data_IF_378183584742
#
_entry.id   IF_378183584742
#
_cell.length_a   1.000
_cell.length_b   1.000
_cell.length_c   1.000
_cell.angle_alpha   90.00
_cell.angle_beta   90.00
_cell.angle_gamma   90.00
#
_symmetry.space_group_name_H-M   'P 1'
#
loop_
_entity.id
_entity.type
_entity.pdbx_description
1 polymer ?
#
# COMPACT_ATOMS: atom_id res chain seq x y z
N UNK A 1 15.47 -3.93 7.75
CA UNK A 1 14.15 -3.19 7.86
C UNK A 1 13.48 -2.23 6.75
N UNK A 2 12.32 -2.19 6.49
CA UNK A 2 11.92 -1.36 5.46
C UNK A 2 12.54 -0.05 5.46
N UNK A 3 11.96 0.57 6.65
CA UNK A 3 12.52 2.20 6.68
C UNK A 3 13.85 2.67 6.68
N UNK A 4 14.97 1.15 6.87
CA UNK A 4 16.34 1.93 6.54
C UNK A 4 16.85 1.81 5.18
N UNK A 5 15.73 0.80 4.57
CA UNK A 5 15.29 0.49 3.16
C UNK A 5 15.44 1.89 2.15
N UNK A 6 14.16 2.27 2.89
CA UNK A 6 13.82 3.49 2.49
C UNK A 6 14.67 4.56 2.56
N UNK A 7 15.18 4.91 3.34
CA UNK A 7 16.61 5.91 3.71
C UNK A 7 18.10 5.96 2.81
N UNK A 8 18.45 4.50 2.63
CA UNK A 8 19.45 3.86 2.38
C UNK A 8 19.26 4.46 0.38
N UNK A 9 17.92 3.73 0.15
CA UNK A 9 17.90 4.30 -1.39
C UNK A 9 17.81 6.10 -1.45
N UNK A 10 17.26 6.86 -0.69
CA UNK A 10 17.22 8.02 -0.64
C UNK A 10 18.81 8.55 -0.15
N UNK A 11 19.51 8.58 0.28
CA UNK A 11 20.79 8.20 0.13
C UNK A 11 21.82 8.46 -0.81
N UNK A 12 21.53 7.02 -1.55
CA UNK A 12 22.02 7.13 -2.64
C UNK A 12 21.52 7.23 -3.81
N UNK A 13 19.85 7.76 -4.24
CA UNK A 13 19.65 8.60 -5.03
C UNK A 13 20.54 10.09 -4.87
N UNK A 14 20.21 10.49 -4.06
CA UNK A 14 20.58 11.72 -3.81
C UNK A 14 22.31 11.75 -3.92
N UNK A 15 23.44 11.32 -3.46
CA UNK A 15 24.45 10.75 -4.29
C UNK A 15 24.78 10.48 -5.57
N UNK A 16 24.13 9.95 -5.69
CA UNK A 16 24.14 9.63 -7.74
C UNK A 16 23.95 10.99 -8.72
N UNK A 17 23.15 11.76 -7.74
CA UNK A 17 22.70 12.66 -8.82
C UNK A 17 21.11 12.10 -9.33
N UNK A 18 20.37 11.29 -9.19
CA UNK A 18 19.88 10.47 -10.15
C UNK A 18 18.38 11.25 -10.07
N UNK A 19 17.22 10.66 -10.85
CA UNK A 19 16.18 11.31 -11.12
C UNK A 19 15.62 11.76 -10.38
N UNK A 20 15.15 13.62 -10.49
CA UNK A 20 14.66 14.43 -9.40
C UNK A 20 13.82 13.67 -9.00
N UNK A 21 12.67 13.01 -9.87
CA UNK A 21 11.17 12.17 -9.51
C UNK A 21 11.66 11.34 -8.06
N UNK A 22 12.85 10.21 -8.67
CA UNK A 22 12.92 9.49 -7.91
C UNK A 22 13.49 10.29 -6.39
N UNK A 23 14.29 10.82 -6.50
CA UNK A 23 14.53 11.51 -5.44
C UNK A 23 13.36 12.65 -4.61
N UNK A 24 12.55 13.11 -5.33
CA UNK A 24 11.25 14.00 -4.65
C UNK A 24 10.25 12.50 -3.91
N UNK A 25 10.14 11.59 -4.83
CA UNK A 25 9.38 10.26 -4.72
C UNK A 25 9.10 9.68 -3.16
N UNK A 26 10.78 9.28 -3.13
CA UNK A 26 11.62 8.58 -1.93
C UNK A 26 11.61 9.73 -0.53
N UNK A 27 11.71 11.32 -0.76
CA UNK A 27 11.51 12.21 0.08
C UNK A 27 9.92 12.48 0.78
N UNK A 28 8.32 12.24 0.06
CA UNK A 28 7.50 12.33 0.03
C UNK A 28 7.16 10.77 1.12
N UNK A 29 7.62 9.58 0.23
CA UNK A 29 6.99 8.43 1.32
C UNK A 29 7.85 9.10 2.82
N UNK A 30 9.70 9.14 2.84
CA UNK A 30 10.33 9.32 4.08
C UNK A 30 9.14 10.89 5.33
N UNK A 31 8.87 11.85 4.46
CA UNK A 31 7.77 12.17 4.88
C UNK A 31 6.46 11.59 5.82
N UNK A 32 5.97 11.22 4.83
CA UNK A 32 4.65 10.41 5.72
C UNK A 32 5.16 9.69 6.45
N UNK A 33 6.21 8.05 6.20
CA UNK A 33 6.55 7.87 7.90
C UNK A 33 6.64 8.57 8.82
N UNK A 34 7.18 9.65 8.75
CA UNK A 34 7.07 10.98 9.87
C UNK A 34 5.99 11.19 10.34
N UNK A 35 5.29 11.28 9.35
CA UNK A 35 3.95 12.07 9.87
C UNK A 35 3.23 11.01 10.55
N UNK A 36 3.73 9.50 10.20
CA UNK A 36 2.93 8.25 10.87
C UNK A 36 3.49 8.26 12.37
N UNK A 37 4.59 8.32 12.75
CA UNK A 37 5.58 8.42 13.56
C UNK A 37 5.23 9.40 14.59
N UNK A 38 5.01 10.62 14.31
CA UNK A 38 4.08 11.58 15.03
C UNK A 38 2.87 11.29 15.69
N UNK A 39 2.04 10.85 14.50
CA UNK A 39 0.74 10.08 15.10
C UNK A 39 0.90 8.95 16.57
N UNK A 40 1.45 8.16 15.75
CA UNK A 40 1.92 6.92 16.56
C UNK A 40 1.94 7.32 18.29
N UNK A 41 3.40 8.44 18.47
CA UNK A 41 3.20 8.94 19.87
C UNK A 41 2.14 10.02 20.20
N UNK A 42 1.31 10.24 19.74
CA UNK A 42 -0.11 10.48 20.03
C UNK A 42 -0.31 9.33 21.20
N UNK A 43 -0.02 7.98 20.18
CA UNK A 43 -1.01 7.09 21.11
C UNK A 43 -0.32 6.21 22.28
N UNK A 44 0.51 6.86 22.44
CA UNK A 44 1.93 6.20 23.36
C UNK A 44 2.34 5.30 23.19
N UNK A 45 2.96 4.79 21.64
CA UNK A 45 3.66 4.48 20.70
C UNK A 45 4.97 4.84 20.49
N UNK A 46 5.70 4.72 21.12
CA UNK A 46 7.18 5.37 21.09
C UNK A 46 8.65 4.90 20.41
N UNK A 47 8.05 3.76 19.86
CA UNK A 47 8.60 3.29 18.87
C UNK A 47 8.32 3.51 17.54
N UNK A 48 7.36 3.88 17.10
CA UNK A 48 6.95 4.81 16.03
C UNK A 48 5.96 3.39 15.35
N UNK A 49 5.89 3.76 13.79
CA UNK A 49 5.29 2.86 13.05
C UNK A 49 5.92 2.02 12.21
N UNK A 50 5.18 0.41 12.29
CA UNK A 50 6.19 -1.29 11.97
C UNK A 50 6.28 -1.04 10.66
N UNK A 51 7.26 -1.84 10.24
CA UNK A 51 7.43 -2.29 8.60
C UNK A 51 5.78 -2.61 7.93
N UNK A 52 5.11 -3.79 8.72
CA UNK A 52 3.14 -3.84 8.35
C UNK A 52 2.49 -2.16 7.93
N UNK A 53 2.85 -1.27 8.76
CA UNK A 53 2.09 -0.17 8.68
C UNK A 53 2.78 0.95 7.30
N UNK A 54 3.95 0.65 6.92
CA UNK A 54 4.70 1.57 6.18
C UNK A 54 4.48 0.58 5.13
N UNK A 55 4.22 -0.92 4.80
CA UNK A 55 3.41 -1.46 3.98
C UNK A 55 2.12 -0.76 3.52
N UNK A 56 1.50 -0.66 4.37
CA UNK A 56 0.25 -0.01 4.03
C UNK A 56 0.38 1.24 3.79
N UNK A 57 0.54 1.78 3.92
CA UNK A 57 1.16 3.52 4.16
C UNK A 57 1.20 3.34 2.13
N UNK A 58 2.38 2.84 2.11
CA UNK A 58 2.80 2.26 0.81
C UNK A 58 2.03 2.11 -0.24
N UNK A 59 1.00 1.06 0.15
CA UNK A 59 -0.26 0.36 -0.81
C UNK A 59 -1.26 1.74 -1.41
N UNK A 60 -1.23 2.71 0.10
CA UNK A 60 -2.64 3.44 -0.15
C UNK A 60 -1.38 4.62 -0.74
N UNK A 61 -0.42 5.30 -0.69
CA UNK A 61 0.03 6.35 -1.92
C UNK A 61 -0.12 5.52 -2.82
N UNK A 62 0.10 4.05 -3.81
CA UNK A 62 0.30 3.52 -4.88
C UNK A 62 -1.08 3.94 -5.24
N UNK A 63 -2.33 3.60 -4.39
CA UNK A 63 -3.45 3.52 -4.86
C UNK A 63 -4.08 5.20 -5.23
N UNK A 64 -3.64 6.28 -4.11
CA UNK A 64 -3.72 7.31 -4.09
C UNK A 64 -3.29 7.84 -5.81
N UNK A 65 -2.10 7.46 -6.74
CA UNK A 65 -1.31 7.62 -7.81
C UNK A 65 -2.53 7.11 -8.78
N UNK A 66 -2.75 6.24 -8.79
CA UNK A 66 -3.27 5.60 -9.84
C UNK A 66 -4.96 5.79 -10.03
N UNK A 67 -5.27 6.29 -8.70
CA UNK A 67 -6.74 7.39 -8.95
C UNK A 67 -6.54 8.55 -9.92
N UNK A 68 -5.32 9.10 -9.28
CA UNK A 68 -4.78 10.52 -10.06
C UNK A 68 -4.51 10.36 -11.47
N UNK A 69 -4.09 9.52 -12.18
CA UNK A 69 -3.38 8.78 -13.10
C UNK A 69 -4.50 8.83 -14.21
N UNK A 70 -5.39 8.31 -13.83
CA UNK A 70 -7.32 7.54 -14.34
C UNK A 70 -7.34 9.29 -14.45
N UNK A 71 -7.64 10.29 -13.02
CA UNK A 71 -8.56 11.47 -13.77
C UNK A 71 -7.46 12.33 -14.57
N UNK A 72 -6.29 12.29 -14.56
CA UNK A 72 -5.59 12.80 -15.87
C UNK A 72 -5.71 12.39 -17.02
N UNK A 73 -5.74 10.96 -17.11
CA UNK A 73 -5.90 10.50 -18.20
C UNK A 73 -7.67 10.83 -19.10
N UNK A 74 -8.31 10.98 -17.88
CA UNK A 74 -9.96 11.31 -18.49
C UNK A 74 -9.49 12.78 -18.34
N UNK A 75 -9.07 13.60 -18.06
CA UNK A 75 -9.00 14.92 -18.38
C UNK A 75 -8.14 15.41 -19.46
N UNK A 76 -7.37 14.35 -20.29
CA UNK A 76 -7.05 14.50 -21.44
C UNK A 76 -5.47 15.17 -20.97
N UNK A 77 -4.76 14.78 -19.67
CA UNK A 77 -3.73 15.12 -19.83
C UNK A 77 -2.88 14.58 -19.19
N UNK A 78 -2.17 13.65 -20.47
CA UNK A 78 -0.87 12.19 -20.24
C UNK A 78 0.17 12.76 -19.51
N UNK A 79 0.91 13.88 -19.99
CA UNK A 79 1.88 14.18 -19.07
C UNK A 79 1.98 13.94 -17.78
N UNK A 80 0.46 14.71 -17.09
CA UNK A 80 0.59 14.45 -15.86
C UNK A 80 -0.10 12.88 -14.66
N UNK A 81 -0.41 12.20 -15.92
CA UNK A 81 -0.74 10.70 -15.61
C UNK A 81 0.44 10.07 -15.74
N UNK A 82 1.51 10.64 -16.52
CA UNK A 82 3.00 9.75 -16.96
C UNK A 82 4.12 9.77 -15.38
N UNK A 83 3.15 11.28 -15.19
CA UNK A 83 4.47 11.56 -13.75
C UNK A 83 4.02 10.85 -12.89
N UNK A 84 2.58 10.81 -12.40
CA UNK A 84 2.08 9.77 -11.40
C UNK A 84 2.37 8.14 -11.45
N UNK A 85 2.41 7.55 -12.84
CA UNK A 85 2.97 6.18 -13.00
C UNK A 85 4.25 6.31 -12.58
N UNK A 86 5.36 7.04 -13.32
CA UNK A 86 6.42 7.09 -12.31
C UNK A 86 7.00 6.97 -11.36
N UNK A 87 5.95 7.73 -10.39
CA UNK A 87 6.15 7.91 -9.04
C UNK A 87 5.48 6.35 -8.01
N UNK A 88 4.28 5.66 -9.31
CA UNK A 88 4.48 4.60 -8.32
C UNK A 88 5.38 3.51 -8.54
N UNK A 89 6.01 3.31 -9.76
CA UNK A 89 7.27 2.24 -10.39
C UNK A 89 7.94 2.73 -9.08
N UNK A 90 8.26 3.70 -8.80
CA UNK A 90 9.68 4.17 -7.51
C UNK A 90 8.94 3.06 -6.19
N UNK A 91 7.66 3.40 -5.93
CA UNK A 91 7.00 3.18 -4.50
C UNK A 91 7.18 1.44 -4.34
N UNK A 92 6.57 1.04 -5.96
CA UNK A 92 6.24 -0.30 -6.00
C UNK A 92 7.52 -1.31 -6.03
N UNK A 93 8.55 -0.72 -5.88
CA UNK A 93 10.16 -1.63 -5.32
C UNK A 93 10.25 -1.53 -4.04
N UNK A 94 9.53 -1.09 -2.99
CA UNK A 94 9.59 -1.21 -1.73
C UNK A 94 8.78 -2.18 -1.39
N UNK A 95 7.53 -2.56 -2.48
CA UNK A 95 6.02 -3.37 -1.92
C UNK A 95 6.36 -5.01 -2.66
N UNK A 96 6.45 -6.12 -1.41
CA UNK A 96 6.40 -7.49 -2.26
C UNK A 96 5.56 -7.48 -3.59
N UNK A 97 5.70 -8.59 -4.51
CA UNK A 97 4.77 -9.05 -5.64
C UNK A 97 3.64 -8.46 -5.14
N UNK A 98 2.81 -7.96 -6.13
CA UNK A 98 1.00 -8.05 -5.75
C UNK A 98 0.21 -9.06 -6.42
N UNK A 99 -0.78 -9.72 -5.30
CA UNK A 99 -1.30 -10.49 -6.42
C UNK A 99 -1.66 -10.60 -7.22
N UNK A 100 -2.50 -10.93 -7.82
CA UNK A 100 -3.63 -11.45 -8.86
C UNK A 100 -4.90 -11.71 -8.44
N UNK A 101 -5.90 -10.92 -9.54
CA UNK A 101 -7.33 -11.37 -9.16
C UNK A 101 -7.59 -12.86 -8.69
N UNK A 102 -6.56 -13.72 -8.96
CA UNK A 102 -7.43 -15.53 -9.30
C UNK A 102 -6.50 -15.71 -7.84
N UNK A 103 -5.30 -15.00 -7.31
CA UNK A 103 -4.95 -14.98 -6.02
C UNK A 103 -5.40 -14.46 -5.06
N UNK A 104 -6.07 -13.12 -5.09
CA UNK A 104 -6.93 -12.86 -4.31
C UNK A 104 -7.97 -13.24 -3.98
N UNK A 105 -8.68 -13.79 -5.37
CA UNK A 105 -10.07 -14.66 -4.65
C UNK A 105 -9.53 -16.01 -3.92
N UNK A 106 -8.47 -16.80 -4.34
CA UNK A 106 -8.19 -18.14 -3.61
C UNK A 106 -7.75 -17.43 -2.13
N UNK A 107 -6.86 -16.35 -1.67
CA UNK A 107 -6.81 -15.95 -0.69
C UNK A 107 -8.08 -15.85 0.42
N UNK A 108 -9.24 -14.66 -0.28
CA UNK A 108 -10.77 -14.68 -0.20
C UNK A 108 -11.20 -15.80 0.78
N UNK A 109 -11.17 -17.02 -0.20
CA UNK A 109 -11.82 -18.43 -0.26
C UNK A 109 -11.33 -19.27 1.32
N UNK A 110 -10.03 -18.74 1.56
CA UNK A 110 -8.91 -19.97 2.68
C UNK A 110 -9.47 -18.71 3.44
N UNK A 111 -9.37 -17.55 3.38
CA UNK A 111 -9.83 -16.82 5.02
C UNK A 111 -11.19 -16.86 5.46
N UNK A 112 -12.03 -17.37 4.68
CA UNK A 112 -13.35 -17.74 4.73
C UNK A 112 -13.84 -18.96 5.42
N UNK A 113 -13.11 -19.25 4.98
CA UNK A 113 -13.09 -21.19 5.48
C UNK A 113 -12.10 -20.99 7.06
N UNK A 114 -10.85 -20.49 7.06
CA UNK A 114 -10.25 -20.44 8.21
C UNK A 114 -11.11 -19.58 9.35
N UNK A 115 -11.69 -19.04 9.42
CA UNK A 115 -12.45 -18.05 10.54
C UNK A 115 -13.98 -18.70 9.94
N UNK A 116 -13.76 -19.45 9.47
CA UNK A 116 -15.33 -20.24 9.63
C UNK A 116 -16.73 -18.71 9.40
N UNK A 117 -16.26 -18.25 8.30
CA UNK A 117 -17.67 -16.84 8.06
C UNK A 117 -18.62 -17.62 7.31
N UNK A 118 -19.98 -17.21 8.70
CA UNK A 118 -21.01 -17.57 7.49
C UNK A 118 -21.88 -16.30 7.62
N UNK A 119 -22.08 -15.21 7.59
CA UNK A 119 -22.57 -13.82 7.70
C UNK A 119 -21.29 -12.58 7.67
N UNK A 120 -22.33 -11.43 6.76
CA UNK A 120 -21.97 -10.26 6.81
C UNK A 120 -20.58 -9.40 8.30
N UNK A 121 -21.36 -10.03 9.45
CA UNK A 121 -20.90 -9.96 10.60
C UNK A 121 -19.42 -10.53 10.89
N UNK A 122 -19.06 -11.76 10.07
CA UNK A 122 -17.64 -12.09 10.02
C UNK A 122 -16.82 -11.48 9.19
N UNK A 123 -17.60 -10.15 8.27
CA UNK A 123 -16.49 -9.58 7.58
C UNK A 123 -15.25 -8.97 8.45
N UNK A 124 -15.33 -8.14 9.22
CA UNK A 124 -14.26 -7.96 10.36
C UNK A 124 -13.06 -8.86 10.36
N UNK A 125 -13.58 -9.53 10.67
CA UNK A 125 -12.69 -10.86 10.96
C UNK A 125 -12.00 -11.32 10.06
N UNK A 126 -12.39 -11.40 8.99
CA UNK A 126 -11.88 -12.42 7.62
C UNK A 126 -10.92 -11.17 7.08
N UNK A 127 -11.61 -9.80 6.93
CA UNK A 127 -10.59 -8.79 6.68
C UNK A 127 -9.36 -8.09 7.41
N UNK A 128 -9.47 -9.12 8.76
CA UNK A 128 -7.98 -8.73 9.31
C UNK A 128 -7.14 -9.77 9.55
N UNK A 129 -7.55 -10.99 9.42
CA UNK A 129 -6.92 -11.68 8.58
C UNK A 129 -6.20 -11.40 7.46
N UNK A 130 -6.96 -11.41 6.35
CA UNK A 130 -6.12 -11.16 5.14
C UNK A 130 -5.20 -9.86 5.39
N UNK A 131 -5.54 -9.06 6.41
CA UNK A 131 -4.54 -7.56 6.28
C UNK A 131 -3.19 -8.56 6.88
N UNK A 132 -3.22 -9.39 7.99
CA UNK A 132 -2.11 -10.10 8.80
C UNK A 132 -1.16 -10.67 7.61
N UNK A 133 -2.16 -11.95 6.30
CA UNK A 133 -1.20 -12.50 5.61
C UNK A 133 -0.92 -12.13 4.28
N UNK A 134 -1.36 -10.83 3.91
CA UNK A 134 -1.04 -10.23 2.80
C UNK A 134 -0.77 -8.84 2.95
N UNK A 135 -0.34 -8.18 3.87
CA UNK A 135 0.07 -6.95 4.33
C UNK A 135 0.92 -6.49 2.98
N UNK A 136 0.93 -5.52 2.20
CA UNK A 136 0.80 -4.33 0.94
C UNK A 136 1.62 -5.59 0.04
N UNK A 137 0.62 -6.57 -0.53
CA UNK A 137 0.38 -7.59 -1.75
C UNK A 137 -0.85 -7.82 -2.44
N UNK A 138 -1.96 -7.50 -1.46
CA UNK A 138 -3.14 -7.12 -1.81
C UNK A 138 -3.84 -6.37 -1.76
N UNK A 139 -4.84 -6.35 -3.23
CA UNK A 139 -5.77 -4.83 -3.12
C UNK A 139 -7.21 -5.00 -2.30
N UNK A 140 -7.02 -4.50 -0.65
CA UNK A 140 -7.83 -4.69 0.20
C UNK A 140 -9.17 -4.47 -0.06
N UNK A 141 -9.50 -3.21 -1.31
CA UNK A 141 -10.58 -2.81 -1.85
C UNK A 141 -11.42 -4.16 -2.69
N UNK A 142 -10.43 -4.68 -3.17
CA UNK A 142 -11.30 -5.97 -4.03
C UNK A 142 -11.20 -7.10 -3.31
N UNK A 143 -10.08 -6.98 -2.19
CA UNK A 143 -10.47 -8.60 -1.21
C UNK A 143 -11.97 -8.09 -0.52
N UNK A 144 -12.06 -6.92 -0.30
CA UNK A 144 -13.97 -6.79 0.89
C UNK A 144 -14.81 -6.33 -0.07
N UNK A 145 -14.95 -6.40 -1.25
CA UNK A 145 -16.35 -6.42 -2.16
C UNK A 145 -16.53 -8.11 -2.44
N UNK A 146 -15.42 -9.00 -2.89
CA UNK A 146 -15.15 -10.33 -2.70
C UNK A 146 -15.46 -11.21 -1.74
N UNK A 147 -15.35 -10.42 -0.50
CA UNK A 147 -15.47 -10.87 1.23
C UNK A 147 -16.78 -10.59 1.21
N UNK A 148 -17.83 -9.66 1.15
CA UNK A 148 -18.99 -9.35 1.17
C UNK A 148 -19.75 -9.76 -0.02
N UNK A 149 -19.40 -9.89 -1.28
CA UNK A 149 -20.69 -10.73 -1.82
C UNK A 149 -20.36 -12.16 -1.68
N UNK A 150 -19.67 -12.81 -0.86
CA UNK A 150 -19.02 -14.34 -0.57
C UNK A 150 -20.25 -14.61 0.63
N UNK A 151 -20.29 -13.17 1.73
CA UNK A 151 -21.10 -13.40 2.69
C UNK A 151 -22.45 -12.97 2.69
N UNK A 152 -23.46 -12.47 1.68
CA UNK A 152 -24.40 -11.64 1.70
C UNK A 152 -25.30 -12.99 0.83
#
# INVERSE_FOLDING_TARGET
MLREQIDEALKTAMKARDDKTRVSTLRLINAAIKDRDIAARGEDRCCGVTDDEILQLLTKMVKQREDSANAYEAGCRPDLAEQENREIVIIREFLPRQLTDAEIEAAVAAALADENATSLKDMGRVMAALKTRHAGSMDFAKAGTLVKKSLS
#
